data_IF_075916068909
#
_entry.id   IF_075916068909
#
_cell.length_a   1.000
_cell.length_b   1.000
_cell.length_c   1.000
_cell.angle_alpha   90.00
_cell.angle_beta   90.00
_cell.angle_gamma   90.00
#
_symmetry.space_group_name_H-M   'P 1'
#
loop_
_entity.id
_entity.type
_entity.pdbx_description
1 polymer ?
#
# COMPACT_ATOMS: atom_id res chain seq x y z
N UNK A 1 -10.04 -15.36 0.30
CA UNK A 1 -9.54 -15.81 1.55
C UNK A 1 -10.35 -15.66 2.35
N UNK A 2 -11.01 -14.31 2.57
CA UNK A 2 -11.90 -13.89 3.74
C UNK A 2 -13.14 -14.87 3.95
N UNK A 3 -13.44 -14.95 2.85
CA UNK A 3 -14.86 -15.99 3.17
C UNK A 3 -14.83 -17.38 3.50
N UNK A 4 -13.44 -17.93 3.06
CA UNK A 4 -12.73 -19.58 4.20
C UNK A 4 -12.73 -19.00 5.03
N UNK A 5 -12.37 -17.95 5.75
CA UNK A 5 -11.57 -17.81 6.81
C UNK A 5 -12.46 -17.56 8.06
N UNK A 6 -13.85 -16.73 7.68
CA UNK A 6 -14.91 -16.11 8.81
C UNK A 6 -16.20 -16.60 8.49
N UNK A 7 -16.16 -17.15 7.48
CA UNK A 7 -17.98 -17.19 7.00
C UNK A 7 -18.40 -18.88 6.61
N UNK A 8 -19.32 -19.86 7.12
CA UNK A 8 -19.45 -20.79 6.66
C UNK A 8 -20.13 -21.31 8.67
N UNK A 9 -20.20 -22.77 8.62
CA UNK A 9 -20.56 -23.38 9.51
C UNK A 9 -19.43 -22.90 11.01
N UNK A 10 -19.75 -22.78 12.25
CA UNK A 10 -18.64 -23.03 13.32
C UNK A 10 -17.89 -24.23 13.13
N UNK A 11 -16.76 -24.19 13.65
CA UNK A 11 -15.78 -25.25 13.60
C UNK A 11 -15.93 -26.02 14.71
N UNK A 12 -15.73 -24.86 16.04
CA UNK A 12 -15.91 -25.05 17.32
C UNK A 12 -16.28 -24.08 18.43
N UNK A 13 -17.21 -24.44 19.12
CA UNK A 13 -17.88 -23.13 20.28
C UNK A 13 -17.09 -22.58 21.22
N UNK A 14 -15.82 -22.91 20.97
CA UNK A 14 -14.42 -22.43 21.98
C UNK A 14 -14.09 -21.04 22.16
N UNK A 15 -14.49 -20.28 22.71
CA UNK A 15 -13.62 -18.96 22.54
C UNK A 15 -12.59 -18.85 22.64
N UNK A 16 -12.21 -18.19 21.23
CA UNK A 16 -10.80 -17.50 21.17
C UNK A 16 -10.27 -16.56 21.70
N UNK A 17 -9.46 -16.58 22.22
CA UNK A 17 -8.73 -15.12 23.18
C UNK A 17 -8.70 -13.99 21.68
N UNK A 18 -9.38 -12.55 22.71
CA UNK A 18 -9.89 -11.53 22.01
C UNK A 18 -8.38 -11.07 21.25
N UNK A 19 -7.99 -10.31 20.50
CA UNK A 19 -7.14 -9.21 20.01
C UNK A 19 -6.56 -8.33 20.88
N UNK A 20 -5.13 -8.19 21.38
CA UNK A 20 -4.34 -7.53 22.49
C UNK A 20 -4.28 -5.86 22.07
N UNK A 21 -4.19 -5.42 22.93
CA UNK A 21 -3.58 -3.44 22.57
C UNK A 21 -3.20 -3.48 21.14
N UNK A 22 -1.78 -4.13 21.50
CA UNK A 22 -0.68 -3.92 20.54
C UNK A 22 -1.09 -4.12 19.32
N UNK A 23 -1.84 -5.75 18.98
CA UNK A 23 -2.37 -5.81 17.78
C UNK A 23 -3.48 -4.84 16.90
N UNK A 24 -4.13 -5.17 18.19
CA UNK A 24 -5.40 -3.50 17.51
C UNK A 24 -5.09 -2.68 17.30
N UNK A 25 -3.95 -1.64 17.82
CA UNK A 25 -3.48 -0.14 17.49
C UNK A 25 -2.80 -0.84 16.05
N UNK A 26 -1.89 -1.28 15.91
CA UNK A 26 -1.05 -1.62 14.46
C UNK A 26 -2.18 -2.20 13.42
N UNK A 27 -3.29 -2.62 13.63
CA UNK A 27 -4.24 -2.91 12.28
C UNK A 27 -4.89 -1.67 12.22
N UNK A 28 -5.48 -0.77 13.13
CA UNK A 28 -6.51 0.64 13.13
C UNK A 28 -5.42 1.30 12.73
N UNK A 29 -3.97 1.76 13.27
CA UNK A 29 -2.84 2.56 12.24
C UNK A 29 -3.06 1.85 11.34
N UNK A 30 -2.56 0.98 10.64
CA UNK A 30 -2.93 0.59 9.07
C UNK A 30 -3.48 0.64 8.09
N UNK A 31 -4.82 0.92 9.28
CA UNK A 31 -6.25 1.02 8.33
C UNK A 31 -6.33 2.86 8.25
N UNK A 32 -6.06 3.28 8.97
CA UNK A 32 -5.91 4.84 8.88
C UNK A 32 -5.24 5.50 8.02
N UNK A 33 -3.80 4.58 7.93
CA UNK A 33 -3.16 5.32 7.04
C UNK A 33 -3.35 5.10 5.41
N UNK A 34 -3.96 3.72 5.57
CA UNK A 34 -4.17 3.62 3.92
C UNK A 34 -5.65 4.21 3.56
N UNK A 35 -6.70 4.76 4.45
CA UNK A 35 -7.63 5.59 4.04
C UNK A 35 -7.36 6.78 4.21
N UNK A 36 -6.10 7.23 4.86
CA UNK A 36 -5.41 8.62 4.31
C UNK A 36 -4.98 8.74 2.94
N UNK A 37 -3.97 7.93 2.65
CA UNK A 37 -3.39 7.87 1.54
C UNK A 37 -4.17 7.61 0.04
N UNK A 38 -5.48 6.76 0.63
CA UNK A 38 -6.78 6.44 -0.19
C UNK A 38 -7.59 7.82 -1.02
N UNK A 39 -7.69 8.61 0.33
CA UNK A 39 -8.64 9.76 -0.03
C UNK A 39 -7.45 11.31 -0.12
N UNK A 40 -6.50 11.17 0.65
CA UNK A 40 -5.98 12.49 0.26
C UNK A 40 -4.13 12.15 0.11
N UNK A 41 -3.49 11.42 -1.43
CA UNK A 41 -2.91 10.86 -1.87
C UNK A 41 -1.37 12.14 -2.00
N UNK A 42 -1.98 13.57 -2.71
CA UNK A 42 -1.48 14.82 -2.78
C UNK A 42 0.52 14.67 -2.06
N UNK A 43 -0.05 14.37 -0.69
CA UNK A 43 1.55 14.74 0.24
C UNK A 43 2.59 13.62 -0.12
N UNK A 44 2.00 12.02 -0.46
CA UNK A 44 3.30 11.32 -0.84
C UNK A 44 3.47 11.33 -2.49
N UNK A 45 2.83 12.01 -3.14
CA UNK A 45 3.13 12.24 -4.37
C UNK A 45 3.87 13.68 -4.71
N UNK A 46 3.70 14.46 -3.59
CA UNK A 46 4.83 16.10 -3.76
C UNK A 46 5.74 15.38 -2.91
N UNK A 47 6.46 14.68 -2.18
CA UNK A 47 7.04 14.05 -1.48
C UNK A 47 7.75 13.03 -2.54
N UNK A 48 7.40 12.93 -3.45
CA UNK A 48 8.49 11.62 -4.33
C UNK A 48 8.52 12.41 -5.56
N UNK A 49 7.70 13.35 -5.97
CA UNK A 49 7.62 14.59 -7.87
C UNK A 49 9.15 15.13 -8.10
N UNK A 50 9.95 14.73 -7.41
CA UNK A 50 11.16 15.85 -7.81
C UNK A 50 11.93 14.60 -8.06
N UNK A 51 12.11 13.27 -7.48
CA UNK A 51 12.35 11.80 -7.57
C UNK A 51 12.07 11.35 -8.97
N UNK A 52 10.65 11.17 -9.12
CA UNK A 52 9.91 10.68 -10.05
C UNK A 52 10.63 11.69 -11.20
N UNK A 53 10.26 13.08 -11.32
CA UNK A 53 10.77 13.42 -12.63
C UNK A 53 12.35 13.04 -13.34
N UNK A 54 13.05 13.29 -12.18
CA UNK A 54 14.52 12.97 -12.38
C UNK A 54 14.38 11.91 -13.20
N UNK A 55 13.93 10.68 -12.64
CA UNK A 55 14.38 9.20 -12.99
C UNK A 55 13.41 9.02 -14.74
N UNK A 56 12.19 10.07 -14.71
CA UNK A 56 11.79 10.12 -16.14
C UNK A 56 12.72 10.88 -17.15
N UNK A 57 12.99 12.05 -16.41
CA UNK A 57 14.18 12.38 -17.35
C UNK A 57 15.09 11.70 -17.87
N UNK A 58 16.10 10.78 -16.79
CA UNK A 58 17.13 10.20 -17.19
C UNK A 58 16.58 8.87 -18.15
N UNK A 59 15.70 8.08 -17.86
CA UNK A 59 14.86 7.16 -18.77
C UNK A 59 14.60 7.89 -20.13
N UNK A 60 14.25 8.99 -20.22
CA UNK A 60 13.93 10.13 -21.61
C UNK A 60 14.81 9.80 -22.23
N UNK A 61 15.98 10.34 -21.83
CA UNK A 61 17.41 10.67 -22.09
C UNK A 61 18.08 9.53 -23.48
N UNK A 62 18.11 8.61 -22.01
CA UNK A 62 18.51 7.13 -22.45
C UNK A 62 17.70 6.45 -23.71
N UNK A 63 16.00 6.45 -23.81
CA UNK A 63 15.39 6.27 -24.98
C UNK A 63 15.81 6.65 -26.32
N UNK A 64 15.96 8.15 -26.23
CA UNK A 64 16.29 9.25 -27.16
C UNK A 64 17.33 8.94 -27.68
N UNK A 65 18.70 8.54 -27.05
CA UNK A 65 19.93 8.59 -26.91
C UNK A 65 19.89 7.17 -28.22
N UNK A 66 19.46 6.31 -27.51
CA UNK A 66 19.42 4.57 -28.13
C UNK A 66 18.58 4.96 -29.56
N UNK A 67 17.76 5.56 -29.82
CA UNK A 67 16.82 5.94 -30.84
C UNK A 67 17.74 6.69 -32.21
N UNK A 68 18.55 7.37 -31.18
CA UNK A 68 19.49 8.06 -32.39
C UNK A 68 20.26 7.34 -33.17
N UNK A 69 20.93 6.50 -32.23
CA UNK A 69 21.80 5.47 -32.71
C UNK A 69 21.81 4.42 -33.38
N UNK A 70 20.53 4.29 -33.86
CA UNK A 70 19.91 3.39 -34.69
C UNK A 70 19.32 3.64 -36.27
#
# INVERSE_FOLDING_TARGET
MIHRAYFGPSKSDAVLHGMDARELIMVVGLAVLLIYLGVFPQPFLDTSAATMSGVQQWFGTAFTQLASAR
#
